data_IF_053045078132
#
_entry.id   IF_053045078132
#
_cell.length_a   1.000
_cell.length_b   1.000
_cell.length_c   1.000
_cell.angle_alpha   90.00
_cell.angle_beta   90.00
_cell.angle_gamma   90.00
#
_symmetry.space_group_name_H-M   'P 1'
#
loop_
_entity.id
_entity.type
_entity.pdbx_description
1 polymer ?
#
# COMPACT_ATOMS: atom_id res chain seq x y z
N UNK A 1 3.40 10.45 27.41
CA UNK A 1 3.43 9.93 25.47
C UNK A 1 2.75 8.57 25.86
N UNK A 2 1.84 8.54 24.96
CA UNK A 2 1.01 6.96 24.47
C UNK A 2 1.59 6.36 23.54
N UNK A 3 2.11 5.32 23.72
CA UNK A 3 2.78 4.69 22.52
C UNK A 3 1.77 4.17 21.59
N UNK A 4 0.66 3.73 22.07
CA UNK A 4 -0.70 3.37 21.35
C UNK A 4 -0.87 4.30 20.36
N UNK A 5 -0.78 5.53 21.01
CA UNK A 5 -1.16 6.62 20.03
C UNK A 5 0.07 7.22 18.91
N UNK A 6 0.95 7.26 19.52
CA UNK A 6 2.23 7.04 18.40
C UNK A 6 2.25 6.06 17.45
N UNK A 7 1.83 4.73 17.50
CA UNK A 7 1.69 3.71 16.43
C UNK A 7 0.82 3.91 15.62
N UNK A 8 -0.62 4.46 16.50
CA UNK A 8 -1.73 4.07 15.80
C UNK A 8 -1.78 5.47 14.47
N UNK A 9 -1.37 6.95 15.12
CA UNK A 9 -1.08 8.31 14.20
C UNK A 9 -0.11 8.27 13.02
N UNK A 10 1.03 7.47 13.57
CA UNK A 10 2.45 7.37 12.23
C UNK A 10 2.28 6.35 11.28
N UNK A 11 1.09 4.99 11.90
CA UNK A 11 1.08 4.06 10.71
C UNK A 11 0.54 4.75 9.53
N UNK A 12 0.87 4.02 8.23
CA UNK A 12 0.34 4.81 6.81
C UNK A 12 -1.53 4.64 6.80
N UNK A 13 -1.38 5.46 6.17
CA UNK A 13 -3.01 6.43 6.21
C UNK A 13 -3.55 5.43 5.03
N UNK A 14 -5.08 4.53 5.42
CA UNK A 14 -5.48 3.94 3.93
C UNK A 14 -6.13 4.58 3.31
N UNK A 15 -6.38 4.83 2.10
CA UNK A 15 -6.85 5.53 1.08
C UNK A 15 -7.45 3.82 0.07
N UNK A 16 -8.70 4.58 -0.19
CA UNK A 16 -9.74 3.43 -0.59
C UNK A 16 -9.52 3.93 -2.43
N UNK A 17 -9.32 2.49 -2.87
CA UNK A 17 -9.04 2.36 -3.96
C UNK A 17 -9.59 1.02 -4.52
N UNK A 18 -10.71 1.37 -6.05
CA UNK A 18 -11.39 0.57 -6.40
C UNK A 18 -10.38 0.42 -8.20
N UNK A 19 -10.66 -1.12 -8.29
CA UNK A 19 -10.44 -1.32 -9.67
C UNK A 19 -11.19 -2.71 -10.15
N UNK A 20 -11.99 -2.44 -11.61
CA UNK A 20 -12.77 -3.92 -12.22
C UNK A 20 -13.74 -4.33 -10.94
N UNK A 21 -14.17 -3.23 -10.48
CA UNK A 21 -15.41 -4.01 -9.43
C UNK A 21 -14.66 -3.48 -8.29
N UNK A 22 -13.62 -3.79 -7.76
CA UNK A 22 -13.07 -4.63 -6.45
C UNK A 22 -12.31 -3.25 -5.70
N UNK A 23 -13.20 -3.56 -4.64
CA UNK A 23 -12.51 -2.70 -3.43
C UNK A 23 -12.04 -3.12 -2.79
N UNK A 24 -10.45 -1.79 -2.26
CA UNK A 24 -9.89 -2.50 -1.37
C UNK A 24 -9.06 -1.05 -0.16
N UNK A 25 -8.21 -1.23 0.26
CA UNK A 25 -7.11 -0.03 0.25
C UNK A 25 -5.87 -0.31 0.20
N UNK A 26 -5.38 1.20 -0.14
CA UNK A 26 -3.94 1.33 -0.22
C UNK A 26 -2.86 2.22 0.37
N UNK A 27 -2.08 2.09 0.55
CA UNK A 27 -1.38 3.01 1.89
C UNK A 27 -0.09 2.71 1.37
N UNK A 28 0.92 3.71 2.05
CA UNK A 28 2.61 3.84 1.78
C UNK A 28 2.99 3.08 2.63
N UNK A 29 4.36 2.79 2.09
CA UNK A 29 5.06 1.63 2.96
C UNK A 29 5.32 1.68 4.01
N UNK A 30 5.57 0.92 5.26
CA UNK A 30 5.66 0.80 6.48
C UNK A 30 7.71 1.28 6.19
N UNK A 31 8.13 1.16 7.63
CA UNK A 31 10.03 1.88 6.88
C UNK A 31 10.51 0.23 6.89
N UNK A 32 9.36 -0.79 7.47
CA UNK A 32 10.57 -2.02 6.92
C UNK A 32 10.42 -2.25 5.35
N UNK A 33 9.48 -1.75 4.80
CA UNK A 33 8.89 -2.29 3.22
C UNK A 33 9.64 -1.71 2.44
N UNK A 34 10.45 0.14 2.97
CA UNK A 34 10.76 0.43 1.86
C UNK A 34 11.59 0.34 1.02
N UNK A 35 12.03 -0.92 1.29
CA UNK A 35 12.97 -1.60 0.08
C UNK A 35 12.43 -1.83 -1.07
N UNK A 36 10.95 -2.02 -0.94
CA UNK A 36 10.31 -2.71 -1.65
C UNK A 36 9.53 -2.37 -3.06
N UNK A 37 9.57 -0.64 -3.04
CA UNK A 37 9.10 0.21 -3.40
C UNK A 37 8.81 0.04 -4.46
N UNK A 38 10.69 -0.40 -5.57
CA UNK A 38 10.45 -0.41 -6.97
C UNK A 38 10.65 -2.00 -7.12
N UNK A 39 9.91 -2.69 -6.27
CA UNK A 39 9.49 -4.27 -6.75
C UNK A 39 7.87 -3.94 -7.25
N UNK A 40 6.96 -3.89 -8.49
CA UNK A 40 5.87 -3.81 -8.29
C UNK A 40 4.99 -4.69 -7.05
N UNK A 41 5.38 -5.99 -8.09
CA UNK A 41 4.81 -6.90 -7.05
C UNK A 41 4.85 -7.28 -5.25
N UNK A 42 5.94 -6.64 -5.39
CA UNK A 42 5.85 -6.94 -3.85
C UNK A 42 5.53 -5.69 -2.98
N UNK A 43 5.90 -4.42 -3.73
CA UNK A 43 5.27 -3.33 -3.32
C UNK A 43 3.90 -3.29 -3.16
N UNK A 44 2.85 -4.15 -4.08
CA UNK A 44 1.35 -3.90 -3.81
C UNK A 44 1.28 -5.45 -3.16
N UNK A 45 1.71 -5.96 -2.54
CA UNK A 45 1.46 -6.89 -1.79
C UNK A 45 1.54 -6.49 0.20
N UNK A 46 2.56 -5.47 0.13
CA UNK A 46 3.22 -4.84 1.20
C UNK A 46 1.77 -3.37 1.40
N UNK A 47 1.56 -2.86 0.17
CA UNK A 47 0.81 -1.81 0.77
C UNK A 47 -0.67 -1.93 0.20
N UNK A 48 -0.99 -2.76 0.13
CA UNK A 48 -2.57 -3.18 0.54
C UNK A 48 -3.34 -3.84 1.35
N UNK A 49 -4.40 -3.80 1.81
CA UNK A 49 -4.94 -3.98 2.79
C UNK A 49 -6.28 -4.49 2.77
N UNK A 50 -7.86 -4.95 3.46
CA UNK A 50 -8.41 -4.71 3.74
C UNK A 50 -9.39 -3.55 4.63
N UNK A 51 -10.68 -3.33 4.77
CA UNK A 51 -10.75 -2.22 5.59
C UNK A 51 -10.22 -2.42 7.61
N UNK A 52 -9.74 -3.43 7.68
CA UNK A 52 -9.23 -3.65 8.92
C UNK A 52 -7.65 -3.62 8.90
N UNK A 53 -7.52 -3.17 8.12
CA UNK A 53 -5.76 -3.12 7.62
C UNK A 53 -4.81 -4.53 7.47
N UNK A 54 -5.32 -5.77 7.76
CA UNK A 54 -5.24 -6.73 7.14
C UNK A 54 -4.82 -7.33 5.83
N UNK A 55 -3.45 -7.56 5.31
CA UNK A 55 -3.05 -8.25 3.77
C UNK A 55 -4.20 -8.74 3.24
N UNK A 56 -3.96 -8.77 1.97
CA UNK A 56 -5.04 -8.94 1.49
C UNK A 56 -4.42 -10.06 -0.40
N UNK A 57 -3.55 -9.47 -0.38
CA UNK A 57 -2.82 -10.17 -1.23
C UNK A 57 -1.35 -10.88 -0.92
N UNK A 58 -0.84 -11.65 -2.02
CA UNK A 58 0.19 -12.26 -1.46
C UNK A 58 1.29 -12.92 -2.93
N UNK A 59 2.56 -13.10 -2.79
CA UNK A 59 3.08 -13.46 -3.82
C UNK A 59 3.64 -15.22 -3.49
N UNK A 60 2.99 -15.82 -3.33
CA UNK A 60 2.29 -17.41 -3.32
C UNK A 60 1.18 -17.53 -2.64
N UNK A 61 1.02 -18.92 -2.82
CA UNK A 61 -0.30 -19.09 -2.87
C UNK A 61 -0.98 -19.52 -1.30
N UNK A 62 -1.58 -18.72 -0.35
CA UNK A 62 -1.46 -18.50 0.61
C UNK A 62 -2.70 -18.66 1.04
N UNK A 63 -3.38 -19.74 1.84
CA UNK A 63 -5.14 -19.54 2.29
C UNK A 63 -5.61 -18.54 2.68
N UNK A 64 -6.51 -17.44 2.57
CA UNK A 64 -7.15 -16.43 2.79
C UNK A 64 -6.09 -14.69 2.10
N UNK A 65 -5.55 -15.13 1.36
CA UNK A 65 -5.25 -13.96 0.71
C UNK A 65 -5.02 -14.42 -1.23
N UNK A 66 -4.76 -13.61 -2.14
CA UNK A 66 -5.37 -13.46 -3.33
C UNK A 66 -3.57 -13.95 -4.21
N UNK A 67 -3.14 -14.58 -4.50
CA UNK A 67 -1.69 -14.41 -5.23
C UNK A 67 -1.91 -13.38 -6.78
N UNK A 68 -0.71 -12.79 -5.96
CA UNK A 68 -0.43 -11.60 -7.21
C UNK A 68 -0.04 -12.27 -8.70
N UNK A 69 0.69 -13.10 -8.66
CA UNK A 69 0.98 -13.78 -9.75
C UNK A 69 0.39 -14.50 -10.45
N UNK A 70 -1.14 -14.53 -10.19
CA UNK A 70 -2.38 -15.14 -10.70
C UNK A 70 -3.38 -14.37 -11.31
N UNK A 71 -2.84 -12.96 -11.10
CA UNK A 71 -3.84 -11.91 -11.46
C UNK A 71 -3.19 -11.46 -13.05
N UNK A 72 -4.14 -10.34 -13.89
CA UNK A 72 -3.74 -9.86 -14.97
C UNK A 72 -2.61 -8.68 -14.69
N UNK A 73 -1.41 -8.69 -15.33
CA UNK A 73 -0.29 -7.70 -15.28
C UNK A 73 -0.66 -6.54 -15.04
N UNK A 74 -1.98 -6.09 -16.14
CA UNK A 74 -2.25 -4.69 -15.87
C UNK A 74 -3.54 -4.49 -14.50
N UNK A 75 -3.79 -5.43 -13.58
CA UNK A 75 -4.22 -5.32 -12.47
C UNK A 75 -3.35 -4.78 -11.55
N UNK A 76 -2.02 -5.41 -11.66
CA UNK A 76 -0.67 -4.86 -10.61
C UNK A 76 -0.37 -3.65 -11.16
N UNK A 77 0.02 -3.66 -12.29
CA UNK A 77 0.31 -2.17 -12.42
C UNK A 77 -0.62 -0.82 -12.10
N UNK A 78 -1.52 -1.46 -12.42
CA UNK A 78 -2.59 0.14 -12.19
C UNK A 78 -2.70 0.16 -10.59
N UNK A 79 -2.74 -0.77 -9.87
CA UNK A 79 -2.50 -0.53 -8.61
C UNK A 79 -1.42 -0.20 -7.75
N UNK A 80 -0.23 -0.30 -8.50
CA UNK A 80 1.45 -0.19 -8.62
C UNK A 80 0.91 1.41 -8.39
N UNK A 81 0.90 1.69 -9.54
CA UNK A 81 0.99 3.56 -9.82
C UNK A 81 0.03 4.45 -9.06
N UNK A 82 -1.20 3.62 -8.50
CA UNK A 82 -2.18 4.39 -7.71
C UNK A 82 -0.90 4.64 -6.20
N UNK A 83 -0.44 3.28 -6.03
CA UNK A 83 0.60 3.53 -4.78
C UNK A 83 1.67 4.61 -5.16
N UNK A 84 2.05 4.48 -6.00
CA UNK A 84 3.02 5.65 -6.14
C UNK A 84 2.50 6.87 -6.61
N UNK A 85 1.45 7.15 -6.47
CA UNK A 85 0.66 8.55 -6.42
C UNK A 85 0.67 9.18 -5.09
N UNK A 86 0.67 8.46 -3.90
CA UNK A 86 0.51 8.40 -2.64
C UNK A 86 1.62 9.40 -2.08
N UNK A 87 2.84 9.12 -2.72
CA UNK A 87 4.15 9.76 -2.72
C UNK A 87 4.27 11.16 -3.30
N UNK A 88 3.93 10.97 -4.43
CA UNK A 88 3.83 12.81 -4.83
C UNK A 88 3.26 13.73 -3.90
N UNK A 89 2.16 13.29 -3.38
CA UNK A 89 1.43 14.20 -2.53
C UNK A 89 2.16 14.51 -1.30
N UNK A 90 2.80 13.65 -0.99
CA UNK A 90 3.79 13.29 0.10
C UNK A 90 5.28 14.31 0.07
N UNK A 91 5.29 13.91 -1.23
CA UNK A 91 6.55 15.21 -1.57
C UNK A 91 6.93 16.57 -1.69
N UNK A 92 5.16 16.84 -2.32
CA UNK A 92 4.42 18.43 -1.96
C UNK A 92 4.69 18.96 -0.80
N UNK A 93 4.20 17.46 0.27
CA UNK A 93 3.75 18.28 1.87
C UNK A 93 5.24 18.29 2.05
N UNK A 94 6.44 17.85 2.11
CA UNK A 94 7.96 18.09 2.08
C UNK A 94 8.67 18.88 1.93
N UNK A 95 8.19 19.41 0.78
CA UNK A 95 8.59 20.72 0.46
C UNK A 95 8.40 21.61 1.05
N UNK A 96 7.24 22.20 1.72
CA UNK A 96 6.54 22.88 2.05
C UNK A 96 6.99 22.77 3.48
N UNK A 97 7.20 21.70 4.04
CA UNK A 97 7.76 21.52 5.62
C UNK A 97 9.11 22.30 5.79
N UNK A 98 9.65 21.63 4.42
CA UNK A 98 11.45 22.38 4.78
C UNK A 98 11.71 24.22 4.23
N UNK A 99 10.60 24.17 4.04
CA UNK A 99 9.84 26.10 3.89
C UNK A 99 10.48 26.57 5.60
#
# INVERSE_FOLDING_TARGET
MNLQEVLTKLSPKKHEFSINGVSFFIHRARTKDIELLNKPIECVTVCTCDENGDPIFSTEDIEGRVNLNALDSEFVSKTYLAIMELYKDADVADEIEKK
#
